data_IF_296720541925
#
_entry.id   IF_296720541925
#
_cell.length_a   1.000
_cell.length_b   1.000
_cell.length_c   1.000
_cell.angle_alpha   90.00
_cell.angle_beta   90.00
_cell.angle_gamma   90.00
#
_symmetry.space_group_name_H-M   'P 1'
#
loop_
_entity.id
_entity.type
_entity.pdbx_description
1 polymer ?
#
# COMPACT_ATOMS: atom_id res chain seq x y z
N UNK A 1 -14.35 7.39 27.15
CA UNK A 1 -13.57 6.99 27.10
C UNK A 1 -12.56 6.90 25.74
N UNK A 2 -11.34 6.89 26.95
CA UNK A 2 -9.98 7.30 25.76
C UNK A 2 -9.63 5.69 24.32
N UNK A 3 -9.37 6.28 23.66
CA UNK A 3 -9.38 5.65 22.50
C UNK A 3 -8.41 4.00 22.48
N UNK A 4 -7.90 3.94 23.64
CA UNK A 4 -7.12 2.77 23.87
C UNK A 4 -5.55 3.26 23.71
N UNK A 5 -5.43 4.71 23.62
CA UNK A 5 -3.77 5.29 23.57
C UNK A 5 -3.51 5.74 24.57
N UNK A 6 -2.05 5.60 24.36
CA UNK A 6 -1.25 5.95 25.44
C UNK A 6 -0.22 7.15 24.53
N UNK A 7 -0.35 8.49 24.81
CA UNK A 7 0.65 9.41 24.37
C UNK A 7 1.60 9.68 25.34
N UNK A 8 2.61 10.17 24.85
CA UNK A 8 3.78 10.79 25.75
C UNK A 8 4.43 9.60 26.80
N UNK A 9 4.99 8.63 26.26
CA UNK A 9 5.78 7.78 26.48
C UNK A 9 6.96 8.24 27.00
N UNK A 10 7.47 7.98 28.78
CA UNK A 10 8.69 8.82 29.04
C UNK A 10 9.78 7.81 28.39
N UNK A 11 10.39 8.05 27.64
CA UNK A 11 11.79 7.33 26.83
C UNK A 11 12.78 7.35 27.70
N UNK A 12 13.30 8.39 28.59
CA UNK A 12 14.21 7.34 29.62
C UNK A 12 15.26 7.90 28.78
N UNK A 13 16.68 7.35 29.31
CA UNK A 13 17.94 7.61 28.88
C UNK A 13 18.27 6.52 27.52
N UNK A 14 18.83 6.91 26.81
CA UNK A 14 19.53 5.98 25.27
C UNK A 14 19.68 4.55 25.83
N UNK A 15 19.20 3.79 24.60
CA UNK A 15 19.00 2.39 24.67
C UNK A 15 17.58 1.89 24.09
N UNK A 16 17.90 0.66 24.00
CA UNK A 16 16.19 -0.23 23.95
C UNK A 16 15.74 -0.08 25.10
N UNK A 17 14.22 0.20 24.94
CA UNK A 17 12.49 -0.08 25.78
C UNK A 17 12.08 -0.75 25.52
N UNK A 18 12.18 -1.89 26.31
CA UNK A 18 10.70 -2.67 26.19
C UNK A 18 9.36 -2.23 26.28
N UNK A 19 8.85 -1.90 25.84
CA UNK A 19 7.06 -1.69 26.31
C UNK A 19 6.12 -2.82 26.21
N UNK A 20 5.73 -3.27 27.42
CA UNK A 20 4.63 -3.97 27.54
C UNK A 20 3.16 -3.75 28.43
N UNK A 21 2.13 -3.70 26.77
CA UNK A 21 0.63 -3.42 27.82
C UNK A 21 0.06 -4.57 28.29
N UNK A 22 -0.29 -4.10 29.85
CA UNK A 22 -1.43 -5.12 30.42
C UNK A 22 -2.69 -4.37 30.61
N UNK A 23 -3.33 -5.77 30.55
CA UNK A 23 -5.05 -5.19 31.28
C UNK A 23 -5.07 -4.55 32.76
N UNK A 24 -5.35 -4.15 33.70
CA UNK A 24 -5.39 -3.97 34.91
C UNK A 24 -6.55 -4.70 35.74
N UNK A 25 -6.43 -5.51 36.32
CA UNK A 25 -7.21 -6.20 37.09
C UNK A 25 -7.12 -7.73 36.34
N UNK A 26 -7.11 -8.07 34.67
CA UNK A 26 -7.40 -9.40 34.02
C UNK A 26 -6.09 -9.21 33.76
N UNK A 27 -4.74 -10.77 34.63
CA UNK A 27 -3.38 -10.92 34.43
C UNK A 27 -3.56 -11.85 32.98
N UNK A 28 -4.85 -12.44 33.05
CA UNK A 28 -4.96 -13.66 32.12
C UNK A 28 -4.73 -13.06 30.83
N UNK A 29 -4.90 -11.51 30.47
CA UNK A 29 -5.08 -10.86 29.33
C UNK A 29 -3.67 -10.58 29.01
N UNK A 30 -3.06 -11.86 28.27
CA UNK A 30 -1.62 -10.99 27.80
C UNK A 30 -1.77 -9.91 26.89
N UNK A 31 -0.95 -8.69 27.49
CA UNK A 31 -0.32 -7.61 26.46
C UNK A 31 0.45 -7.83 25.03
N UNK A 32 0.33 -6.74 24.30
CA UNK A 32 1.24 -6.87 23.16
C UNK A 32 3.03 -6.10 24.29
N UNK A 33 3.66 -6.95 23.78
CA UNK A 33 5.55 -6.11 24.03
C UNK A 33 5.78 -5.78 22.49
N UNK A 34 6.14 -4.79 22.84
CA UNK A 34 7.10 -3.89 21.54
C UNK A 34 8.52 -3.06 22.00
N UNK A 35 8.90 -3.18 21.08
CA UNK A 35 10.15 -2.74 21.32
C UNK A 35 10.98 -1.13 20.75
N UNK A 36 11.45 -0.40 21.48
CA UNK A 36 11.66 1.23 20.88
C UNK A 36 13.07 1.48 21.35
N UNK A 37 13.50 1.85 20.59
CA UNK A 37 15.35 2.35 20.56
C UNK A 37 14.78 4.18 20.34
N UNK A 38 15.76 4.34 21.52
CA UNK A 38 16.01 5.98 21.83
C UNK A 38 17.62 6.14 21.67
N UNK A 39 18.05 7.10 20.64
CA UNK A 39 19.42 7.52 20.33
C UNK A 39 19.22 8.79 20.49
N UNK A 40 20.40 9.54 20.39
CA UNK A 40 20.79 11.16 20.56
C UNK A 40 20.53 11.54 19.38
N UNK A 41 20.87 10.66 18.07
CA UNK A 41 20.85 11.06 16.39
C UNK A 41 20.20 10.01 16.03
N UNK A 42 18.67 10.19 15.43
CA UNK A 42 17.97 9.89 14.53
C UNK A 42 18.69 8.19 13.89
N UNK A 43 18.75 7.36 13.77
CA UNK A 43 19.26 6.30 12.95
C UNK A 43 18.72 5.83 11.78
N UNK A 44 17.56 6.38 11.65
CA UNK A 44 16.60 6.56 10.31
C UNK A 44 16.33 8.08 9.68
N UNK A 45 15.85 8.53 8.42
CA UNK A 45 14.94 9.53 8.41
C UNK A 45 13.65 9.00 8.71
N UNK A 46 12.81 10.38 8.73
CA UNK A 46 11.56 10.45 9.14
C UNK A 46 10.82 8.83 8.36
N UNK A 47 10.53 8.22 8.70
CA UNK A 47 9.22 6.79 8.51
C UNK A 47 8.01 7.59 8.82
N UNK A 48 6.82 7.13 7.59
CA UNK A 48 5.42 7.30 8.11
C UNK A 48 5.15 6.06 6.99
N UNK A 49 3.65 5.56 7.77
CA UNK A 49 2.84 4.37 7.40
C UNK A 49 1.46 4.77 6.77
N UNK A 50 1.55 4.16 5.34
CA UNK A 50 -0.48 4.63 5.16
C UNK A 50 -0.79 3.32 4.46
N UNK A 51 -2.18 3.86 4.21
CA UNK A 51 -2.96 2.53 2.87
C UNK A 51 -3.40 3.75 2.12
N UNK A 52 -3.72 3.15 0.75
CA UNK A 52 -3.79 4.01 -0.50
C UNK A 52 -4.70 3.30 -1.34
N UNK A 53 -5.04 2.40 -0.71
CA UNK A 53 -6.68 1.64 -1.17
C UNK A 53 -7.51 1.05 -0.38
N UNK A 54 -8.86 2.10 -0.55
CA UNK A 54 -9.81 2.21 0.54
C UNK A 54 -10.99 1.86 -0.03
N UNK A 55 -11.77 1.51 0.23
CA UNK A 55 -13.56 1.38 -0.70
C UNK A 55 -14.29 1.59 0.75
N UNK A 56 -15.50 2.43 0.73
CA UNK A 56 -16.47 2.92 1.33
C UNK A 56 -17.68 2.54 0.66
N UNK A 57 -18.97 2.83 1.52
CA UNK A 57 -20.37 2.10 1.16
C UNK A 57 -20.56 2.83 -0.27
N UNK A 58 -20.18 3.96 -0.61
CA UNK A 58 -20.30 4.88 -2.02
C UNK A 58 -20.32 4.30 -3.00
N UNK A 59 -19.11 3.08 -2.74
CA UNK A 59 -18.47 2.34 -3.77
C UNK A 59 -18.85 0.39 -3.42
N UNK A 60 -17.81 -0.18 -3.65
CA UNK A 60 -17.68 -1.43 -3.40
C UNK A 60 -18.05 -2.17 -1.55
N UNK A 61 -17.50 -0.93 -0.78
CA UNK A 61 -17.32 -1.32 0.42
C UNK A 61 -18.77 -1.13 1.45
N UNK A 62 -18.49 -1.49 2.75
CA UNK A 62 -20.08 -1.36 3.73
C UNK A 62 -19.86 -0.88 4.34
N UNK A 63 -19.18 0.44 4.63
CA UNK A 63 -18.99 1.27 6.09
C UNK A 63 -18.49 2.60 5.02
N UNK A 64 -19.27 4.01 5.83
CA UNK A 64 -19.41 4.95 5.37
C UNK A 64 -17.66 5.41 5.42
N UNK A 65 -17.32 6.53 4.55
CA UNK A 65 -16.25 6.91 4.36
C UNK A 65 -15.43 7.70 5.61
N UNK A 66 -16.40 8.04 6.39
CA UNK A 66 -16.12 9.23 7.60
C UNK A 66 -15.91 8.21 8.85
N UNK A 67 -16.44 6.86 8.68
CA UNK A 67 -15.69 6.00 9.66
C UNK A 67 -14.71 4.97 9.11
N UNK A 68 -13.98 4.66 7.85
CA UNK A 68 -13.08 4.30 6.92
C UNK A 68 -12.02 5.15 7.47
N UNK A 69 -11.75 6.35 7.59
CA UNK A 69 -10.85 7.51 7.29
C UNK A 69 -10.91 7.54 9.22
N UNK A 70 -11.65 7.60 9.81
CA UNK A 70 -11.35 7.58 11.23
C UNK A 70 -10.71 6.69 11.47
N UNK A 71 -11.15 5.08 11.28
CA UNK A 71 -10.80 4.22 11.32
C UNK A 71 -8.93 3.88 11.50
N UNK A 72 -8.78 4.52 10.05
CA UNK A 72 -7.42 5.04 9.51
C UNK A 72 -6.65 5.67 10.26
N UNK A 73 -6.72 6.66 10.88
CA UNK A 73 -6.20 7.44 11.77
C UNK A 73 -6.63 7.21 13.19
N UNK A 74 -7.44 7.00 13.67
CA UNK A 74 -7.38 6.46 15.29
C UNK A 74 -7.36 5.32 15.72
N UNK A 75 -7.40 4.16 14.87
CA UNK A 75 -7.12 3.21 15.00
C UNK A 75 -6.59 2.15 14.82
N UNK A 76 -5.77 2.00 13.49
CA UNK A 76 -4.98 1.58 12.81
C UNK A 76 -3.36 2.29 13.15
N UNK A 77 -3.90 3.89 13.31
CA UNK A 77 -2.55 4.43 13.11
C UNK A 77 -2.05 5.15 12.10
N UNK A 78 -2.90 4.68 11.13
CA UNK A 78 -1.80 5.43 9.77
C UNK A 78 -1.51 6.86 9.69
N UNK A 79 -0.34 7.64 9.44
CA UNK A 79 -0.33 8.66 8.82
C UNK A 79 -0.17 8.81 8.12
N UNK A 80 -0.64 8.30 6.93
CA UNK A 80 -1.35 8.88 5.66
C UNK A 80 -2.20 7.77 5.46
N UNK A 81 -3.10 8.31 4.40
CA UNK A 81 -4.70 7.66 3.65
C UNK A 81 -4.84 7.85 2.33
N UNK A 82 -5.08 7.22 1.64
CA UNK A 82 -5.72 7.22 0.33
C UNK A 82 -7.08 6.87 0.05
N UNK A 83 -8.13 7.11 -0.17
CA UNK A 83 -9.29 6.87 -0.39
C UNK A 83 -9.37 6.67 -2.30
N UNK A 84 -9.87 5.77 -2.61
CA UNK A 84 -9.78 5.02 -3.67
C UNK A 84 -11.51 4.57 -4.08
N UNK A 85 -12.23 5.53 -4.48
CA UNK A 85 -13.93 4.81 -4.60
C UNK A 85 -13.37 4.40 -5.72
N UNK A 86 -14.07 3.02 -6.40
CA UNK A 86 -14.39 2.35 -7.95
C UNK A 86 -15.07 3.59 -9.04
N UNK A 87 -14.50 4.08 -9.85
CA UNK A 87 -14.99 5.27 -10.73
C UNK A 87 -16.23 4.57 -11.35
N UNK A 88 -16.45 3.32 -12.06
CA UNK A 88 -17.84 3.10 -12.48
C UNK A 88 -18.68 2.96 -11.46
N UNK A 89 -18.82 3.43 -10.45
CA UNK A 89 -20.11 3.13 -9.23
C UNK A 89 -20.02 4.36 -8.15
N UNK A 90 -19.11 5.13 -7.88
CA UNK A 90 -18.99 6.79 -7.86
C UNK A 90 -20.06 7.52 -8.24
N UNK A 91 -20.95 8.24 -7.48
CA UNK A 91 -21.49 9.53 -8.37
C UNK A 91 -20.95 10.60 -7.89
N UNK A 92 -21.66 11.78 -8.73
CA UNK A 92 -20.93 13.25 -8.20
C UNK A 92 -21.00 13.66 -6.62
N UNK A 93 -22.16 13.33 -6.57
CA UNK A 93 -22.87 13.87 -5.13
C UNK A 93 -21.56 12.90 -4.20
N UNK A 94 -21.74 11.52 -3.99
CA UNK A 94 -20.70 10.88 -3.28
C UNK A 94 -19.60 11.40 -3.23
N UNK A 95 -19.03 11.52 -4.52
CA UNK A 95 -17.79 12.17 -4.91
C UNK A 95 -16.99 13.67 -3.77
N UNK A 96 -18.29 14.45 -4.21
CA UNK A 96 -18.21 15.80 -3.70
C UNK A 96 -18.12 15.71 -1.88
N UNK A 97 -19.14 14.87 -1.04
CA UNK A 97 -19.51 14.60 -0.11
C UNK A 97 -17.96 14.02 0.78
N UNK A 98 -17.21 12.49 -0.23
CA UNK A 98 -16.33 12.47 0.08
C UNK A 98 -14.79 13.20 0.31
N UNK A 99 -15.05 13.96 -0.87
CA UNK A 99 -13.78 15.03 -0.76
C UNK A 99 -13.86 16.12 -0.20
N UNK A 100 -14.97 16.40 0.64
CA UNK A 100 -15.16 17.44 1.75
C UNK A 100 -14.68 16.47 3.33
N UNK A 101 -15.25 15.21 3.13
CA UNK A 101 -15.12 14.73 4.55
C UNK A 101 -13.33 14.46 4.47
N UNK A 102 -12.68 14.41 3.62
CA UNK A 102 -11.18 13.69 3.71
C UNK A 102 -10.81 14.98 3.67
N UNK A 103 -10.99 16.24 3.12
CA UNK A 103 -10.53 17.79 3.56
C UNK A 103 -10.62 18.15 5.05
N UNK A 104 -11.73 17.96 5.46
CA UNK A 104 -12.24 17.78 6.49
C UNK A 104 -10.82 17.38 7.69
N UNK A 105 -10.60 15.92 7.57
CA UNK A 105 -9.66 15.01 8.55
C UNK A 105 -8.01 15.07 8.15
N UNK A 106 -7.75 16.04 7.42
CA UNK A 106 -6.77 16.38 6.54
C UNK A 106 -6.13 17.31 7.72
N UNK A 107 -4.60 16.65 8.64
CA UNK A 107 -4.37 17.86 9.56
C UNK A 107 -2.83 17.15 9.41
N UNK A 108 -2.30 18.63 8.52
CA UNK A 108 -0.70 18.63 8.43
C UNK A 108 0.31 18.32 10.00
N UNK A 109 1.18 17.48 9.78
CA UNK A 109 1.88 17.06 11.06
C UNK A 109 1.00 15.79 12.14
N UNK A 110 -0.19 15.34 11.45
CA UNK A 110 -0.54 14.41 12.15
C UNK A 110 -1.26 13.24 11.29
N UNK A 111 -2.43 13.60 10.33
CA UNK A 111 -2.47 12.81 9.64
C UNK A 111 -3.23 12.92 8.11
N UNK A 112 -2.49 12.96 7.04
CA UNK A 112 -2.54 13.09 5.84
C UNK A 112 -3.73 12.37 4.86
N UNK A 113 -4.99 12.77 4.50
CA UNK A 113 -5.55 12.20 3.55
C UNK A 113 -5.85 12.71 2.13
N UNK A 114 -5.70 12.20 1.09
CA UNK A 114 -5.79 12.10 0.02
C UNK A 114 -7.28 11.50 -0.69
N UNK A 115 -8.16 12.13 -1.66
CA UNK A 115 -9.01 11.57 -2.26
C UNK A 115 -8.23 10.60 -3.01
N UNK A 116 -9.08 9.95 -4.14
CA UNK A 116 -8.74 9.00 -5.50
C UNK A 116 -9.71 8.54 -5.39
N UNK A 117 -9.70 7.78 -6.84
CA UNK A 117 -10.89 6.87 -7.82
C UNK A 117 -9.88 5.03 -7.89
N UNK A 118 -10.42 4.43 -7.72
CA UNK A 118 -9.87 3.30 -8.81
C UNK A 118 -10.57 3.14 -10.18
N UNK A 119 -9.58 2.96 -10.79
CA UNK A 119 -10.33 3.11 -11.94
C UNK A 119 -9.93 1.46 -12.47
N UNK A 120 -11.20 0.98 -12.77
CA UNK A 120 -11.64 -0.54 -12.72
C UNK A 120 -11.55 -0.97 -14.42
N UNK A 121 -10.57 -0.87 -15.07
CA UNK A 121 -10.54 -1.00 -16.51
C UNK A 121 -9.96 -2.39 -16.82
N UNK A 122 -10.87 -3.55 -17.88
CA UNK A 122 -10.60 -4.77 -17.92
C UNK A 122 -9.36 -4.73 -18.32
N UNK A 123 -8.66 -6.11 -18.03
CA UNK A 123 -7.05 -6.43 -18.33
C UNK A 123 -6.43 -6.30 -19.64
N UNK A 124 -7.69 -6.10 -20.62
CA UNK A 124 -6.82 -5.95 -22.23
C UNK A 124 -6.67 -4.42 -22.39
N UNK A 125 -7.50 -3.39 -21.61
CA UNK A 125 -7.27 -2.16 -22.13
C UNK A 125 -6.15 -1.41 -20.93
N UNK A 126 -6.11 -2.39 -19.66
CA UNK A 126 -5.05 -2.08 -18.73
C UNK A 126 -4.79 -2.74 -17.29
N UNK A 127 -6.03 -3.02 -16.82
CA UNK A 127 -6.59 -3.82 -15.86
C UNK A 127 -6.58 -2.37 -14.69
N UNK A 128 -6.83 -2.68 -13.59
CA UNK A 128 -6.98 -2.01 -12.23
C UNK A 128 -5.93 -1.08 -12.13
N UNK A 129 -6.32 0.51 -11.63
CA UNK A 129 -5.00 1.21 -11.65
C UNK A 129 -5.90 2.32 -10.22
N UNK A 130 -5.22 2.41 -9.51
CA UNK A 130 -5.34 3.59 -8.70
C UNK A 130 -4.87 4.83 -9.00
N UNK A 131 -5.64 5.78 -9.13
CA UNK A 131 -5.57 7.24 -9.15
C UNK A 131 -5.68 8.06 -7.47
N UNK A 132 -4.50 8.41 -7.58
CA UNK A 132 -4.34 9.36 -6.16
C UNK A 132 -4.01 10.89 -6.20
N UNK A 133 -4.98 11.86 -5.46
CA UNK A 133 -4.89 12.65 -6.13
C UNK A 133 -4.44 13.77 -5.20
N UNK A 134 -2.94 13.80 -5.18
CA UNK A 134 -2.22 14.35 -4.84
C UNK A 134 -2.00 15.77 -4.03
N UNK A 135 -2.98 16.85 -4.40
CA UNK A 135 -3.09 18.43 -4.44
C UNK A 135 -4.47 18.17 -3.12
N UNK A 136 -5.01 16.91 -3.35
CA UNK A 136 -6.39 17.52 -2.38
C UNK A 136 -7.66 18.29 -3.19
N UNK A 137 -7.25 18.52 -4.80
CA UNK A 137 -7.97 18.88 -5.41
C UNK A 137 -8.89 18.48 -6.16
N UNK A 138 -10.12 17.92 -6.23
CA UNK A 138 -10.90 17.42 -7.12
C UNK A 138 -10.70 17.90 -8.64
N UNK A 139 -10.34 16.58 -9.13
CA UNK A 139 -10.04 16.90 -10.69
C UNK A 139 -11.38 16.68 -11.23
N UNK A 140 -11.79 17.70 -12.87
CA UNK A 140 -12.66 17.68 -13.20
C UNK A 140 -12.72 16.35 -13.96
N UNK A 141 -13.73 15.35 -13.70
CA UNK A 141 -13.84 14.15 -14.11
C UNK A 141 -15.05 14.74 -14.83
N UNK A 142 -15.14 13.69 -16.69
CA UNK A 142 -15.72 14.35 -17.90
C UNK A 142 -17.14 13.03 -16.88
N UNK A 143 -17.87 13.86 -17.38
CA UNK A 143 -19.80 13.44 -17.40
C UNK A 143 -20.31 12.59 -18.18
N UNK A 144 -20.99 11.44 -17.62
CA UNK A 144 -21.63 11.03 -19.33
C UNK A 144 -22.98 11.95 -19.21
N UNK A 145 -24.01 11.36 -19.80
CA UNK A 145 -25.09 12.27 -20.72
C UNK A 145 -26.56 12.23 -19.29
N UNK A 146 -26.07 11.22 -18.29
CA UNK A 146 -26.84 11.27 -16.71
C UNK A 146 -26.11 11.86 -16.07
N UNK A 147 -25.49 13.16 -16.03
CA UNK A 147 -23.89 13.46 -15.08
C UNK A 147 -23.90 12.75 -14.35
N UNK A 148 -23.22 11.48 -14.39
CA UNK A 148 -22.20 10.49 -13.15
C UNK A 148 -20.92 10.68 -14.10
N UNK A 149 -20.24 10.78 -13.32
CA UNK A 149 -18.97 10.45 -14.12
C UNK A 149 -18.55 9.58 -14.73
N UNK A 150 -17.84 10.25 -16.03
CA UNK A 150 -17.26 8.60 -17.15
C UNK A 150 -16.62 7.67 -16.55
N UNK A 151 -16.91 7.01 -16.61
CA UNK A 151 -16.38 5.68 -16.09
C UNK A 151 -15.22 5.10 -17.05
N UNK A 152 -14.50 4.12 -16.53
CA UNK A 152 -14.10 3.26 -16.76
C UNK A 152 -14.31 1.60 -17.68
N UNK A 153 -13.80 1.03 -18.35
CA UNK A 153 -14.61 0.01 -19.18
C UNK A 153 -14.65 -1.33 -17.73
N UNK A 154 -16.08 -0.79 -17.49
CA UNK A 154 -16.25 -1.70 -16.38
C UNK A 154 -16.95 -3.30 -16.63
N UNK A 155 -16.21 -3.93 -16.52
CA UNK A 155 -16.38 -5.66 -16.15
C UNK A 155 -17.04 -5.96 -15.17
N UNK A 156 -18.51 -6.10 -15.91
CA UNK A 156 -19.82 -6.61 -15.15
C UNK A 156 -19.64 -7.99 -15.79
N UNK A 157 -20.11 -8.71 -14.71
CA UNK A 157 -20.36 -10.22 -15.32
C UNK A 157 -21.47 -10.50 -16.21
N UNK A 158 -22.29 -10.00 -15.35
CA UNK A 158 -23.46 -9.60 -16.13
C UNK A 158 -24.28 -8.98 -17.07
N UNK A 159 -23.28 -8.16 -17.49
CA UNK A 159 -23.59 -7.53 -18.97
C UNK A 159 -23.01 -8.67 -19.67
N UNK A 160 -23.99 -8.17 -20.87
CA UNK A 160 -23.80 -8.98 -22.20
C UNK A 160 -22.50 -8.20 -23.32
N UNK A 161 -21.54 -8.94 -23.52
CA UNK A 161 -19.98 -8.54 -23.78
C UNK A 161 -20.08 -8.17 -25.13
N UNK A 162 -21.50 -7.32 -25.99
CA UNK A 162 -21.91 -6.49 -26.43
C UNK A 162 -22.16 -5.28 -26.29
N UNK A 163 -22.61 -5.33 -24.99
CA UNK A 163 -22.38 -3.53 -24.62
C UNK A 163 -21.33 -3.26 -23.88
N UNK A 164 -20.51 -2.24 -25.57
CA UNK A 164 -19.62 -0.87 -24.77
C UNK A 164 -20.43 -0.32 -24.14
N UNK A 165 -19.96 0.11 -22.61
CA UNK A 165 -20.41 1.23 -21.87
C UNK A 165 -20.28 2.58 -22.46
N UNK A 166 -21.29 3.62 -22.63
CA UNK A 166 -20.40 4.79 -23.08
C UNK A 166 -19.38 5.19 -22.20
N UNK A 167 -18.23 5.98 -22.02
CA UNK A 167 -17.70 6.49 -21.50
C UNK A 167 -16.30 5.71 -21.68
N UNK A 168 -16.88 4.37 -21.46
CA UNK A 168 -15.54 3.24 -20.98
C UNK A 168 -14.21 3.92 -21.96
N UNK A 169 -12.85 4.10 -21.38
CA UNK A 169 -11.63 4.26 -21.80
C UNK A 169 -10.86 3.32 -21.82
N UNK A 170 -9.61 3.44 -22.69
CA UNK A 170 -8.60 2.31 -22.47
C UNK A 170 -7.81 3.24 -21.18
N UNK A 171 -6.76 2.40 -20.83
CA UNK A 171 -5.77 3.44 -19.84
C UNK A 171 -4.73 4.56 -20.27
N UNK A 172 -4.77 4.64 -21.51
CA UNK A 172 -4.58 5.54 -22.55
C UNK A 172 -4.74 7.04 -22.25
N UNK A 173 -6.02 6.78 -22.37
CA UNK A 173 -7.29 7.89 -22.25
C UNK A 173 -6.92 8.80 -20.88
N UNK A 174 -6.56 7.62 -19.70
CA UNK A 174 -7.18 8.10 -18.12
C UNK A 174 -5.71 8.63 -18.13
N UNK A 175 -4.38 8.40 -18.72
CA UNK A 175 -3.07 9.43 -18.90
C UNK A 175 -3.21 10.54 -19.49
N UNK A 176 -3.87 10.40 -20.42
CA UNK A 176 -3.97 11.66 -21.24
C UNK A 176 -5.09 12.56 -20.81
N UNK A 177 -5.72 12.26 -19.81
CA UNK A 177 -6.53 13.04 -18.84
C UNK A 177 -5.85 13.98 -17.68
N UNK A 178 -4.71 12.92 -17.42
CA UNK A 178 -4.08 13.55 -16.15
C UNK A 178 -2.71 13.96 -16.30
N UNK A 179 -2.19 14.02 -17.52
CA UNK A 179 -1.05 14.30 -17.79
C UNK A 179 -0.21 15.64 -17.97
N UNK A 180 -1.45 16.29 -17.72
CA UNK A 180 -0.83 17.77 -17.39
C UNK A 180 -0.61 18.30 -16.45
N UNK A 181 -0.72 17.46 -15.25
CA UNK A 181 -0.66 18.11 -14.07
C UNK A 181 0.26 16.76 -13.11
N UNK A 182 1.38 16.24 -13.99
CA UNK A 182 1.35 14.77 -13.52
C UNK A 182 2.26 14.68 -12.03
N UNK A 183 2.37 15.90 -11.25
CA UNK A 183 2.68 16.14 -9.54
C UNK A 183 2.34 16.16 -8.93
N UNK A 184 0.54 16.34 -9.42
CA UNK A 184 -0.57 16.12 -8.78
C UNK A 184 -1.62 15.05 -8.87
N UNK A 185 -0.94 14.02 -9.20
CA UNK A 185 -1.28 12.88 -9.35
C UNK A 185 -0.52 11.74 -9.05
N UNK A 186 -0.83 10.32 -8.83
CA UNK A 186 -0.07 9.20 -8.44
C UNK A 186 -0.74 7.69 -8.50
N UNK A 187 -0.61 7.35 -10.36
CA UNK A 187 -1.14 6.47 -10.58
C UNK A 187 -0.36 4.85 -9.58
N UNK A 188 -0.68 3.99 -9.48
CA UNK A 188 -0.76 2.86 -9.18
C UNK A 188 -1.03 1.66 -9.94
N UNK A 189 -0.90 0.48 -11.22
CA UNK A 189 -0.80 -0.60 -11.34
C UNK A 189 -1.44 -1.38 -10.40
N UNK A 190 -2.18 -2.42 -10.12
CA UNK A 190 -2.40 -3.51 -9.07
C UNK A 190 -3.00 -4.62 -9.48
N UNK A 191 -3.46 -5.58 -9.08
CA UNK A 191 -4.16 -6.85 -9.25
C UNK A 191 -4.92 -6.98 -8.65
N UNK A 192 -6.23 -6.49 -9.16
CA UNK A 192 -7.95 -6.11 -8.05
C UNK A 192 -9.04 -7.06 -8.61
N UNK A 193 -9.78 -6.59 -8.75
CA UNK A 193 -10.98 -7.50 -9.86
C UNK A 193 -10.44 -7.99 -11.28
N UNK A 194 -9.55 -7.05 -11.52
CA UNK A 194 -8.99 -7.23 -13.31
C UNK A 194 -7.39 -7.14 -12.86
N UNK A 195 -6.94 -7.69 -13.23
CA UNK A 195 -5.76 -7.44 -13.29
C UNK A 195 -4.81 -6.50 -13.83
N UNK A 196 -3.96 -5.74 -13.28
CA UNK A 196 -3.33 -5.09 -14.54
C UNK A 196 -2.15 -5.74 -15.48
N UNK A 197 -1.85 -5.29 -16.26
CA UNK A 197 -1.15 -5.97 -17.71
C UNK A 197 0.01 -4.92 -17.69
N UNK A 198 1.11 -5.17 -17.36
CA UNK A 198 2.29 -4.51 -17.33
C UNK A 198 2.67 -4.06 -18.68
N UNK A 199 2.53 -4.59 -19.71
CA UNK A 199 2.18 -4.29 -21.40
C UNK A 199 2.12 -2.41 -21.42
N UNK A 200 0.92 -2.20 -20.50
CA UNK A 200 0.88 -0.92 -20.47
C UNK A 200 1.23 -0.36 -19.34
N UNK A 201 2.24 0.97 -19.31
CA UNK A 201 3.13 1.53 -18.57
C UNK A 201 3.03 3.02 -19.03
N UNK A 202 3.01 3.87 -18.52
CA UNK A 202 3.16 5.21 -18.52
C UNK A 202 4.56 5.63 -17.07
N UNK A 203 5.82 5.90 -17.89
CA UNK A 203 6.97 6.67 -16.72
C UNK A 203 6.87 7.61 -16.18
N UNK A 204 5.63 8.74 -16.28
CA UNK A 204 5.76 9.65 -15.92
C UNK A 204 4.17 9.71 -14.91
N UNK A 205 3.54 9.15 -15.17
CA UNK A 205 2.42 9.30 -14.56
C UNK A 205 2.43 7.88 -13.40
N UNK A 206 2.30 6.34 -13.89
CA UNK A 206 2.63 5.31 -12.75
C UNK A 206 3.88 5.35 -12.25
N UNK A 207 4.10 5.95 -10.77
CA UNK A 207 5.23 5.95 -9.74
C UNK A 207 5.21 4.60 -8.53
N UNK A 208 4.25 4.10 -8.20
CA UNK A 208 4.30 2.79 -7.67
C UNK A 208 3.36 1.81 -8.39
N UNK A 209 3.38 0.31 -7.64
CA UNK A 209 2.90 -0.51 -8.08
C UNK A 209 1.93 -1.43 -7.32
N UNK A 210 1.48 -1.49 -6.58
CA UNK A 210 0.93 -2.54 -5.69
C UNK A 210 1.17 -3.47 -5.54
N UNK A 211 2.09 -3.97 -5.09
CA UNK A 211 2.77 -5.68 -5.05
C UNK A 211 1.55 -6.84 -3.81
N UNK A 212 0.71 -6.07 -3.37
CA UNK A 212 -0.25 -7.05 -2.41
C UNK A 212 -1.68 -5.80 -1.89
N UNK A 213 -2.38 -6.59 -1.73
CA UNK A 213 -3.87 -6.22 -1.25
C UNK A 213 -4.48 -7.23 -0.54
N UNK A 214 -5.55 -7.10 -0.26
CA UNK A 214 -6.68 -8.05 -0.06
C UNK A 214 -6.92 -8.97 -1.01
N UNK A 215 -6.60 -8.71 -2.06
CA UNK A 215 -6.58 -10.13 -3.31
C UNK A 215 -5.12 -11.26 -3.44
N UNK A 216 -4.64 -11.14 -2.80
CA UNK A 216 -3.22 -11.50 -2.61
C UNK A 216 -1.78 -11.14 -2.26
N UNK A 217 -0.78 -11.72 -1.97
CA UNK A 217 0.88 -10.98 -2.22
C UNK A 217 0.76 -11.46 -3.74
N UNK A 218 1.63 -10.74 -4.18
CA UNK A 218 2.11 -10.23 -5.76
C UNK A 218 3.78 -10.32 -6.28
N UNK A 219 4.66 -10.51 -5.26
CA UNK A 219 6.18 -10.34 -5.67
C UNK A 219 6.57 -10.32 -6.56
N UNK A 220 6.20 -11.45 -7.78
CA UNK A 220 6.05 -11.81 -8.82
C UNK A 220 6.11 -10.47 -9.72
N UNK A 221 5.11 -9.67 -9.74
CA UNK A 221 4.44 -8.75 -10.33
C UNK A 221 5.71 -7.21 -10.51
N UNK A 222 6.43 -7.37 -9.54
CA UNK A 222 7.41 -6.03 -8.77
C UNK A 222 8.85 -6.75 -9.69
N UNK A 223 8.86 -8.39 -9.82
CA UNK A 223 9.71 -9.21 -10.26
C UNK A 223 9.68 -9.06 -12.18
N UNK A 224 8.37 -8.75 -12.56
CA UNK A 224 7.86 -8.56 -14.25
C UNK A 224 8.61 -7.31 -14.40
N UNK A 225 8.06 -5.70 -13.27
CA UNK A 225 8.62 -4.68 -13.57
C UNK A 225 9.72 -4.83 -13.66
N UNK A 226 10.75 -4.98 -12.66
CA UNK A 226 12.20 -5.07 -12.82
C UNK A 226 12.85 -5.91 -14.16
N UNK A 227 12.07 -6.96 -14.65
CA UNK A 227 13.03 -7.57 -15.90
C UNK A 227 12.11 -6.47 -16.97
N UNK A 228 11.15 -5.92 -17.08
CA UNK A 228 11.15 -4.79 -18.21
C UNK A 228 12.18 -3.27 -17.93
N UNK A 229 12.37 -3.11 -17.28
CA UNK A 229 13.02 -2.35 -16.49
C UNK A 229 11.98 -1.03 -16.13
N UNK A 230 11.16 -1.14 -15.89
CA UNK A 230 10.21 0.00 -15.38
C UNK A 230 10.80 0.72 -14.22
N UNK A 231 10.77 1.83 -14.05
CA UNK A 231 11.12 2.58 -12.39
C UNK A 231 9.62 3.13 -12.06
N UNK A 232 9.41 1.56 -11.40
CA UNK A 232 8.32 1.69 -9.80
C UNK A 232 8.80 1.22 -8.85
N UNK A 233 8.40 2.28 -7.73
CA UNK A 233 8.57 2.04 -6.29
C UNK A 233 7.32 1.01 -6.13
N UNK A 234 7.44 0.33 -5.36
CA UNK A 234 6.18 -0.66 -4.74
C UNK A 234 5.69 0.02 -3.70
N UNK A 235 4.37 -0.05 -3.63
CA UNK A 235 3.16 -0.16 -2.77
C UNK A 235 2.46 -1.31 -2.24
N UNK A 236 1.88 -2.02 -0.99
CA UNK A 236 0.81 -2.50 -0.60
C UNK A 236 -0.10 -2.44 0.33
N UNK A 237 -1.32 -2.43 0.33
CA UNK A 237 -2.49 -1.66 0.52
C UNK A 237 -3.22 -2.67 1.04
N UNK A 238 -4.33 -1.90 1.58
CA UNK A 238 -5.68 -2.69 2.35
C UNK A 238 -6.32 -3.35 1.00
N UNK A 239 -6.42 -2.26 0.23
CA UNK A 239 -7.90 -3.07 -0.67
C UNK A 239 -9.48 -3.26 -0.05
N UNK A 240 -9.13 -2.32 1.16
CA UNK A 240 -10.20 -2.43 1.93
C UNK A 240 -11.82 -2.17 1.89
N UNK A 241 -12.77 -3.03 2.19
CA UNK A 241 -13.80 -3.49 1.68
C UNK A 241 -14.95 -3.22 2.88
N UNK A 242 -14.01 -3.49 4.02
CA UNK A 242 -15.01 -3.53 5.51
C UNK A 242 -14.85 -2.01 6.22
N UNK A 243 -13.88 -1.21 6.22
CA UNK A 243 -13.41 0.03 6.33
C UNK A 243 -12.64 -0.50 8.01
N UNK A 244 -11.84 -1.33 7.93
CA UNK A 244 -10.59 -1.62 8.94
C UNK A 244 -9.23 -1.62 8.00
N UNK A 245 -8.92 -0.65 7.10
CA UNK A 245 -7.70 -0.09 6.58
C UNK A 245 -6.19 -0.68 7.85
N UNK A 246 -4.70 0.07 6.92
CA UNK A 246 -3.97 0.18 7.58
C UNK A 246 -3.52 -1.77 8.02
N UNK A 247 -3.50 -2.37 7.08
CA UNK A 247 -3.34 -4.21 6.87
C UNK A 247 -4.24 -4.97 7.09
N UNK A 248 -5.59 -4.42 7.50
CA UNK A 248 -6.47 -5.20 8.26
C UNK A 248 -6.58 -6.40 9.45
N UNK A 249 -7.75 -6.48 9.87
CA UNK A 249 -7.67 -7.46 10.74
C UNK A 249 -8.28 -9.14 10.29
N UNK A 250 -6.80 -9.60 11.02
CA UNK A 250 -6.97 -10.90 11.14
C UNK A 250 -8.44 -11.90 11.16
N UNK A 251 -8.50 -12.16 10.02
CA UNK A 251 -10.13 -13.26 9.58
C UNK A 251 -10.96 -12.55 8.92
N UNK A 252 -10.78 -11.26 9.27
CA UNK A 252 -11.94 -10.04 8.90
C UNK A 252 -11.62 -9.92 6.97
N UNK A 253 -10.38 -10.26 6.28
CA UNK A 253 -10.64 -10.33 4.83
C UNK A 253 -11.40 -10.41 3.65
N UNK A 254 -11.53 -9.77 3.05
CA UNK A 254 -12.97 -9.93 2.37
C UNK A 254 -12.81 -11.19 1.30
N UNK A 255 -11.46 -11.36 0.94
CA UNK A 255 -10.87 -11.99 -0.30
C UNK A 255 -9.85 -13.18 0.15
N UNK A 256 -10.22 -13.53 1.68
CA UNK A 256 -9.20 -14.38 2.01
C UNK A 256 -7.69 -14.09 2.65
N UNK A 257 -7.31 -12.84 2.11
CA UNK A 257 -5.78 -12.03 2.38
C UNK A 257 -5.53 -10.63 3.43
N UNK A 258 -5.02 -11.08 3.95
CA UNK A 258 -4.88 -9.73 5.28
C UNK A 258 -4.09 -8.93 4.35
N UNK A 259 -4.32 -7.58 3.98
CA UNK A 259 -3.47 -6.26 2.91
C UNK A 259 -2.55 -5.96 3.58
N UNK A 260 -1.74 -4.89 3.41
CA UNK A 260 -0.45 -4.27 4.16
C UNK A 260 -0.70 -2.83 4.32
N UNK A 261 0.70 -2.32 4.30
CA UNK A 261 0.68 -1.02 4.70
C UNK A 261 1.79 -0.65 3.71
N UNK A 262 1.86 0.43 3.23
CA UNK A 262 2.82 1.05 2.49
C UNK A 262 3.72 2.28 3.82
N UNK A 263 4.88 1.73 3.61
CA UNK A 263 5.89 2.54 4.31
C UNK A 263 6.37 3.60 3.74
N UNK A 264 6.56 4.36 4.07
CA UNK A 264 7.60 6.01 3.27
C UNK A 264 8.79 6.68 4.32
N UNK A 265 9.68 6.60 3.11
CA UNK A 265 10.48 8.41 3.58
C UNK A 265 10.21 9.36 3.35
N UNK A 266 9.92 10.01 4.46
CA UNK A 266 9.50 11.79 4.31
C UNK A 266 9.88 12.40 5.13
N UNK A 267 10.43 13.55 4.50
CA UNK A 267 10.68 14.80 5.66
C UNK A 267 10.01 15.55 6.39
N UNK A 268 8.46 15.59 5.86
CA UNK A 268 7.21 16.45 7.00
C UNK A 268 5.77 15.25 6.49
N UNK A 269 5.10 15.36 7.55
CA UNK A 269 3.73 15.11 7.42
C UNK A 269 3.29 15.98 7.24
N UNK A 270 3.06 16.09 5.29
CA UNK A 270 2.05 17.18 4.69
C UNK A 270 1.87 16.50 3.40
N UNK A 271 0.75 16.89 2.87
CA UNK A 271 -0.04 16.80 1.10
C UNK A 271 1.14 16.71 0.46
N UNK A 272 2.17 17.45 0.41
CA UNK A 272 2.66 18.27 -0.26
C UNK A 272 4.18 17.30 -0.43
N UNK A 273 4.48 17.14 1.21
CA UNK A 273 5.97 16.21 1.35
C UNK A 273 5.72 14.94 0.77
N UNK A 274 4.90 14.41 1.27
CA UNK A 274 4.36 13.03 0.72
C UNK A 274 4.06 12.91 0.06
N UNK A 275 3.36 13.27 -0.80
CA UNK A 275 3.07 13.33 -2.26
C UNK A 275 4.37 13.11 -3.42
N UNK A 276 4.75 14.32 -2.56
CA UNK A 276 6.40 13.99 -3.35
C UNK A 276 7.05 12.59 -3.39
N UNK A 277 7.57 12.32 -2.04
CA UNK A 277 8.03 11.22 -1.44
C UNK A 277 7.40 9.73 -2.16
N UNK A 278 6.30 10.00 -2.32
CA UNK A 278 5.58 8.53 -2.89
C UNK A 278 5.73 8.82 -4.39
N UNK A 279 5.88 9.88 -5.02
CA UNK A 279 6.24 10.04 -6.65
C UNK A 279 7.62 9.84 -6.80
N UNK A 280 8.46 9.93 -5.69
CA UNK A 280 10.18 9.70 -5.70
C UNK A 280 10.27 8.40 -5.59
N UNK A 281 9.15 7.08 -5.21
CA UNK A 281 9.26 5.98 -4.79
C UNK A 281 9.98 5.55 -3.29
N UNK A 282 9.78 6.10 -2.44
CA UNK A 282 10.76 6.71 -1.16
C UNK A 282 9.88 5.52 -0.43
N UNK A 283 9.71 4.09 -1.00
CA UNK A 283 8.79 3.59 -0.54
C UNK A 283 8.68 1.94 -0.05
N UNK A 284 8.08 1.28 0.59
CA UNK A 284 8.19 -0.47 0.82
C UNK A 284 6.71 -0.56 1.14
N UNK A 285 6.79 -2.29 0.95
CA UNK A 285 5.58 -2.33 1.70
C UNK A 285 5.89 -3.17 2.75
N UNK A 286 4.52 -3.98 3.78
CA UNK A 286 5.04 -4.53 4.41
C UNK A 286 3.04 -5.64 4.42
N UNK A 287 3.57 -6.68 5.52
CA UNK A 287 1.89 -6.89 5.48
C UNK A 287 1.11 -6.57 6.33
N UNK A 288 1.42 -5.66 7.38
CA UNK A 288 0.82 -4.52 7.91
C UNK A 288 1.25 -4.27 9.38
N UNK A 289 2.42 -5.01 9.50
CA UNK A 289 3.53 -4.39 11.01
C UNK A 289 4.05 -3.73 10.42
N UNK A 290 4.60 -2.79 11.19
CA UNK A 290 5.22 -1.01 11.34
C UNK A 290 6.87 -1.51 11.11
N UNK A 291 7.23 -2.27 9.82
CA UNK A 291 8.49 -3.04 9.75
C UNK A 291 9.43 -1.66 8.87
N UNK A 292 10.66 -1.19 9.40
CA UNK A 292 11.42 -0.30 8.68
C UNK A 292 12.21 -1.24 7.37
N UNK A 293 11.98 -0.54 6.44
CA UNK A 293 12.88 -1.01 4.95
C UNK A 293 13.04 -0.02 4.14
N UNK A 294 14.40 0.34 4.48
CA UNK A 294 15.57 1.57 3.43
C UNK A 294 16.67 1.19 3.35
N UNK A 295 17.09 1.19 1.95
CA UNK A 295 18.14 1.20 1.48
C UNK A 295 18.43 2.65 0.64
N UNK A 296 19.86 2.75 0.50
CA UNK A 296 21.14 3.96 0.09
C UNK A 296 22.34 2.97 -0.89
N UNK A 297 22.50 4.21 -1.66
CA UNK A 297 23.75 3.70 -2.71
C UNK A 297 24.42 5.22 -2.48
N UNK A 298 25.73 5.33 -1.20
CA UNK A 298 26.18 6.74 -1.26
C UNK A 298 25.40 7.19 -0.53
N UNK A 299 25.06 8.68 -1.51
CA UNK A 299 24.39 10.35 -0.88
C UNK A 299 22.82 9.35 -1.63
N UNK A 300 22.94 8.86 -2.11
CA UNK A 300 21.47 8.29 -2.93
C UNK A 300 20.31 7.25 -2.18
N UNK A 301 19.36 7.56 -1.62
CA UNK A 301 18.17 7.25 -1.29
C UNK A 301 17.71 6.11 -2.07
N UNK A 302 17.28 4.95 -1.80
CA UNK A 302 16.03 4.43 -2.57
C UNK A 302 15.06 5.17 -3.11
N UNK A 303 14.94 5.00 -4.67
CA UNK A 303 14.16 5.80 -5.10
C UNK A 303 14.68 6.96 -5.98
N UNK A 304 15.71 7.18 -5.68
CA UNK A 304 16.50 8.01 -6.77
C UNK A 304 17.10 7.38 -8.20
N UNK A 305 17.29 8.06 -8.87
CA UNK A 305 18.26 7.76 -10.26
C UNK A 305 19.02 8.41 -10.50
N UNK A 306 20.62 7.79 -10.63
CA UNK A 306 21.56 7.99 -10.45
C UNK A 306 22.37 7.14 -11.54
N UNK A 307 23.55 7.82 -12.04
CA UNK A 307 24.64 6.92 -12.93
C UNK A 307 26.01 6.25 -11.77
N UNK A 308 26.01 5.43 -11.41
CA UNK A 308 26.86 4.80 -10.81
C UNK A 308 28.46 4.06 -12.12
N UNK A 309 29.55 4.08 -11.72
CA UNK A 309 30.58 3.62 -12.25
C UNK A 309 31.41 2.10 -11.71
N UNK A 310 31.67 1.44 -11.90
CA UNK A 310 31.75 0.01 -11.21
C UNK A 310 30.86 -0.73 -10.46
N UNK A 311 31.39 -1.67 -9.07
CA UNK A 311 30.06 -2.18 -8.01
C UNK A 311 29.77 -1.14 -7.47
N UNK A 312 28.22 -1.50 -7.24
CA UNK A 312 27.58 -0.27 -6.51
C UNK A 312 27.78 -1.00 -4.72
N UNK A 313 28.06 -0.36 -4.00
CA UNK A 313 27.27 -0.65 -2.72
C UNK A 313 26.26 -0.56 -2.03
N UNK A 314 25.10 -1.26 -1.64
CA UNK A 314 24.13 -1.01 -1.95
C UNK A 314 24.13 -1.22 -0.29
N UNK A 315 24.00 -0.76 0.80
CA UNK A 315 23.69 -0.18 1.98
C UNK A 315 22.30 -0.43 2.37
N UNK A 316 21.46 -1.40 3.57
CA UNK A 316 19.82 -1.47 4.14
C UNK A 316 19.54 -1.27 5.35
N UNK A 317 19.06 -0.59 5.85
CA UNK A 317 18.28 -0.79 7.18
C UNK A 317 17.16 -1.76 7.19
N UNK A 318 16.92 -3.00 8.02
CA UNK A 318 15.75 -3.51 8.36
C UNK A 318 15.56 -3.38 9.54
N UNK A 319 14.00 -3.19 10.37
CA UNK A 319 13.99 -3.34 11.57
C UNK A 319 12.64 -3.46 11.69
N UNK A 320 12.29 -5.02 12.59
CA UNK A 320 11.09 -5.36 12.75
C UNK A 320 11.06 -6.04 14.39
N UNK A 321 10.24 -6.38 14.96
CA UNK A 321 9.50 -6.64 15.86
C UNK A 321 10.25 -8.71 16.18
N UNK A 322 10.27 -9.28 15.08
CA UNK A 322 10.66 -10.44 14.79
C UNK A 322 11.94 -10.43 14.07
N UNK A 323 12.36 -11.49 14.63
CA UNK A 323 14.23 -12.29 13.72
C UNK A 323 13.31 -12.33 12.11
N UNK A 324 14.41 -11.57 11.25
CA UNK A 324 14.61 -11.74 9.51
C UNK A 324 14.79 -13.52 9.72
N UNK A 325 14.35 -13.92 8.48
CA UNK A 325 14.57 -14.91 8.30
C UNK A 325 15.81 -15.22 6.96
N UNK A 326 15.43 -14.40 6.10
CA UNK A 326 15.97 -13.98 4.13
C UNK A 326 15.89 -12.38 4.24
N UNK A 327 16.73 -12.24 3.25
CA UNK A 327 17.17 -10.95 2.66
C UNK A 327 17.51 -11.40 1.43
N UNK A 328 17.12 -11.29 0.13
CA UNK A 328 17.36 -11.55 -1.18
C UNK A 328 17.22 -10.17 -1.65
N UNK A 329 17.85 -9.85 -2.71
CA UNK A 329 18.33 -8.24 -3.62
C UNK A 329 18.09 -8.98 -5.12
N UNK A 330 17.32 -8.09 -5.51
CA UNK A 330 16.73 -8.87 -7.44
C UNK A 330 16.56 -7.92 -8.03
N UNK A 331 17.46 -8.15 -9.53
CA UNK A 331 17.84 -6.91 -10.30
C UNK A 331 16.96 -7.45 -11.64
N UNK A 332 16.87 -6.90 -12.71
CA UNK A 332 16.26 -7.08 -13.77
C UNK A 332 16.27 -8.78 -14.06
N UNK A 333 17.01 -9.45 -14.01
CA UNK A 333 17.92 -11.07 -14.34
C UNK A 333 17.05 -12.20 -13.12
N UNK A 334 16.74 -11.53 -12.13
CA UNK A 334 16.75 -12.14 -10.88
C UNK A 334 17.28 -12.21 -9.54
N UNK A 335 16.99 -12.63 -8.88
CA UNK A 335 17.50 -13.11 -7.83
C UNK A 335 19.47 -12.80 -7.71
N UNK A 336 20.40 -11.76 -7.44
CA UNK A 336 21.41 -11.53 -7.45
C UNK A 336 21.87 -11.93 -6.15
N UNK A 337 21.70 -11.76 -5.24
CA UNK A 337 22.51 -12.32 -3.73
C UNK A 337 20.95 -12.28 -3.00
N UNK A 338 21.69 -13.64 -1.70
CA UNK A 338 20.55 -13.94 -0.62
C UNK A 338 21.62 -13.88 0.53
N UNK A 339 20.88 -13.11 1.50
CA UNK A 339 21.40 -13.68 2.68
C UNK A 339 20.55 -14.66 3.26
N UNK A 340 20.90 -15.58 3.60
CA UNK A 340 20.02 -16.45 5.10
C UNK A 340 20.38 -16.40 6.44
N UNK A 341 19.72 -15.70 7.23
CA UNK A 341 20.34 -14.90 8.09
C UNK A 341 19.75 -15.83 9.86
N UNK A 342 19.06 -16.90 9.37
CA UNK A 342 18.78 -18.23 10.24
C UNK A 342 20.17 -19.00 10.37
N UNK A 343 20.74 -19.04 9.42
CA UNK A 343 22.16 -20.04 9.38
C UNK A 343 22.81 -19.23 9.32
N UNK A 344 23.09 -17.67 9.45
CA UNK A 344 24.38 -16.84 10.29
C UNK A 344 24.38 -16.76 11.52
N UNK A 345 23.08 -17.00 12.04
CA UNK A 345 22.61 -16.84 13.36
C UNK A 345 22.83 -18.82 14.12
N UNK A 346 23.29 -19.30 13.40
CA UNK A 346 23.54 -20.86 13.31
C UNK A 346 22.97 -21.50 14.57
N UNK A 347 21.61 -22.04 13.50
CA UNK A 347 20.97 -23.43 13.87
C UNK A 347 21.23 -24.38 14.50
N UNK A 348 20.89 -24.73 16.00
CA UNK A 348 21.88 -26.27 16.58
C UNK A 348 20.99 -26.86 17.21
N UNK A 349 19.41 -26.87 17.24
CA UNK A 349 18.32 -27.58 17.96
C UNK A 349 18.02 -28.72 16.85
N UNK A 350 18.67 -29.05 15.65
CA UNK A 350 17.76 -30.04 14.63
C UNK A 350 16.60 -29.56 14.01
N UNK A 351 15.97 -28.29 14.87
CA UNK A 351 14.52 -28.17 14.57
C UNK A 351 14.68 -27.50 12.56
N UNK A 352 13.55 -27.19 11.90
CA UNK A 352 13.32 -27.12 10.72
C UNK A 352 12.20 -26.39 10.59
N UNK A 353 12.41 -25.06 9.93
CA UNK A 353 10.85 -24.27 9.93
C UNK A 353 10.79 -24.38 8.09
N UNK A 354 9.29 -24.97 8.24
CA UNK A 354 8.71 -25.59 6.62
C UNK A 354 7.79 -24.33 6.54
N UNK A 355 8.26 -23.11 5.57
CA UNK A 355 6.93 -22.37 5.18
C UNK A 355 6.51 -23.23 3.50
N UNK A 356 5.24 -22.61 3.78
CA UNK A 356 4.32 -23.14 2.84
C UNK A 356 3.06 -22.40 2.39
N UNK A 357 2.87 -22.01 1.48
CA UNK A 357 1.39 -20.68 1.01
C UNK A 357 1.18 -20.50 -0.29
N UNK A 358 0.29 -19.99 -0.74
CA UNK A 358 -0.46 -19.49 -1.56
C UNK A 358 -1.71 -20.24 -1.88
N UNK A 359 -2.25 -20.01 -2.58
CA UNK A 359 -3.53 -20.31 -4.13
C UNK A 359 -3.46 -19.92 -5.45
N UNK A 360 -3.05 -21.53 -6.14
CA UNK A 360 -3.70 -21.08 -7.30
C UNK A 360 -4.41 -20.37 -8.25
N UNK A 361 -5.48 -20.79 -7.51
CA UNK A 361 -7.06 -20.24 -7.79
C UNK A 361 -7.03 -18.42 -6.88
N UNK A 362 -7.30 -17.48 -8.23
CA UNK A 362 -7.96 -16.61 -7.41
C UNK A 362 -9.06 -16.23 -7.67
N UNK A 363 -9.72 -16.28 -6.15
CA UNK A 363 -10.96 -16.61 -5.72
C UNK A 363 -11.22 -15.89 -4.63
N UNK A 364 -12.44 -15.24 -4.20
CA UNK A 364 -13.03 -15.28 -2.96
C UNK A 364 -13.19 -16.00 -1.97
N UNK A 365 -13.13 -17.05 -2.16
CA UNK A 365 -13.58 -18.63 -1.46
C UNK A 365 -12.18 -19.58 -2.01
N UNK A 366 -10.72 -18.80 -2.37
CA UNK A 366 -9.79 -20.36 -2.27
C UNK A 366 -9.42 -20.81 -1.30
N UNK A 367 -9.39 -21.54 -1.26
CA UNK A 367 -8.91 -22.70 -0.34
C UNK A 367 -7.57 -23.90 -0.90
N UNK A 368 -6.90 -23.76 -0.06
CA UNK A 368 -5.61 -24.93 -0.49
C UNK A 368 -5.46 -25.97 0.33
N UNK A 369 -5.55 -26.78 -0.21
CA UNK A 369 -4.90 -28.52 1.12
C UNK A 369 -3.88 -28.63 0.31
N UNK A 370 -2.49 -28.57 1.24
CA UNK A 370 -1.45 -28.60 1.12
C UNK A 370 -1.07 -30.25 2.11
N UNK A 371 -0.57 -30.95 0.61
CA UNK A 371 0.40 -32.16 1.11
C UNK A 371 1.64 -32.09 0.67
N UNK A 372 3.21 -32.58 1.63
CA UNK A 372 4.07 -32.54 1.33
C UNK A 372 5.15 -33.73 2.16
N UNK A 373 6.12 -33.96 1.04
CA UNK A 373 6.76 -34.71 2.66
C UNK A 373 8.10 -33.75 3.10
N UNK A 374 8.79 -33.85 3.77
CA UNK A 374 10.25 -33.35 4.31
C UNK A 374 11.10 -34.61 4.55
#
# INVERSE_FOLDING_TARGET
YDDGHIDDIPTGDQGEIEITASMVGRPEVKGATFYLTVDDVAPAPRLFFGDLHVHSDNTVGINDTTYNISYGRDIARLDYFGYTANDFQITKDNWDDDVEIIDSINEDGRFVAYPGTEWCGNSSAGGDHNVVFLHGKKPEFPFDAKGNIARSFEWNEDMDADTIMPGAWPLEELWATYIHDPEGHLMMPHVGGRRCIMDWYHPTMDRLVEIGSAWGHFPWLYQDVAARGYKLGVSLNGDEHRGRCGGGVPGTAVFGTKGGVTGLVCDSLDRKTVGKALRARRTWGTTGERLVAFSWCGDNLMGDEFDHKGPAKIEYRFLGDAGWDEISLFDQTGIIATRNLQEEAGYSDGKIRVRFGGARIRDRYRWADWRGRI
#
